data_IF_700284665107
#
_entry.id   IF_700284665107
#
_cell.length_a   1.000
_cell.length_b   1.000
_cell.length_c   1.000
_cell.angle_alpha   90.00
_cell.angle_beta   90.00
_cell.angle_gamma   90.00
#
_symmetry.space_group_name_H-M   'P 1'
#
loop_
_entity.id
_entity.type
_entity.pdbx_description
1 polymer ?
#
# COMPACT_ATOMS: atom_id res chain seq x y z
N UNK A 1 -3.86 13.77 3.35
CA UNK A 1 -2.93 13.10 3.68
C UNK A 1 -3.27 11.77 2.58
N UNK A 2 -4.53 11.14 1.78
CA UNK A 2 -4.54 10.77 0.51
C UNK A 2 -3.87 10.80 -0.24
N UNK A 3 -3.65 12.49 -0.85
CA UNK A 3 -2.85 12.44 -2.69
C UNK A 3 -1.48 12.17 -2.23
N UNK A 4 -1.15 12.77 -0.98
CA UNK A 4 0.45 13.21 -0.53
C UNK A 4 0.98 11.08 -0.86
N UNK A 5 0.55 10.17 -0.43
CA UNK A 5 0.63 8.75 -0.38
C UNK A 5 0.51 8.75 -1.58
N UNK A 6 -0.40 8.62 -2.76
CA UNK A 6 -0.45 8.34 -3.71
C UNK A 6 0.63 8.84 -4.34
N UNK A 7 0.97 10.17 -4.52
CA UNK A 7 2.00 10.56 -5.08
C UNK A 7 3.77 9.90 -4.63
N UNK A 8 4.26 9.80 -3.39
CA UNK A 8 4.68 8.51 -3.03
C UNK A 8 5.09 7.45 -3.24
N UNK A 9 3.60 6.71 -3.49
CA UNK A 9 3.29 5.25 -4.23
C UNK A 9 3.99 5.29 -5.80
N UNK A 10 3.93 6.61 -6.29
CA UNK A 10 4.21 6.59 -7.98
C UNK A 10 5.55 7.05 -7.87
N UNK A 11 6.32 7.96 -7.10
CA UNK A 11 7.88 8.66 -7.13
C UNK A 11 8.66 7.29 -6.80
N UNK A 12 8.02 6.07 -5.80
CA UNK A 12 8.75 4.90 -5.08
C UNK A 12 7.98 3.73 -5.78
N UNK A 13 8.54 2.95 -6.97
CA UNK A 13 8.12 1.75 -6.72
C UNK A 13 8.43 0.70 -6.26
N UNK A 14 9.01 0.85 -5.60
CA UNK A 14 9.99 -0.21 -4.91
C UNK A 14 9.03 -0.27 -3.38
N UNK A 15 8.11 0.64 -2.77
CA UNK A 15 7.15 0.41 -1.99
C UNK A 15 5.74 -0.20 -2.71
N UNK A 16 6.32 -1.43 -3.61
CA UNK A 16 4.85 -2.26 -4.22
C UNK A 16 4.75 -3.41 -3.08
N UNK A 17 5.87 -3.75 -2.77
CA UNK A 17 5.88 -4.94 -1.26
C UNK A 17 4.60 -4.77 -0.40
N UNK A 18 4.14 -3.37 0.00
CA UNK A 18 3.46 -2.73 0.82
C UNK A 18 2.09 -3.31 0.53
N UNK A 19 1.73 -3.74 -0.40
CA UNK A 19 0.53 -4.21 -1.57
C UNK A 19 0.53 -5.72 -1.40
N UNK A 20 1.81 -6.42 -1.07
CA UNK A 20 1.76 -8.01 -1.02
C UNK A 20 1.88 -8.70 0.58
N UNK A 21 0.25 -9.22 0.61
CA UNK A 21 0.51 -9.82 2.04
C UNK A 21 1.26 -11.29 2.37
N UNK A 22 1.98 -12.00 1.47
CA UNK A 22 2.85 -12.58 1.37
C UNK A 22 4.09 -12.77 1.57
N UNK A 23 4.77 -11.31 1.66
CA UNK A 23 5.98 -11.32 1.47
C UNK A 23 6.35 -10.92 2.77
N UNK A 24 7.19 -12.24 3.54
CA UNK A 24 7.78 -11.66 4.49
C UNK A 24 9.00 -11.88 4.74
N UNK A 25 9.20 -10.36 4.52
CA UNK A 25 10.52 -9.50 4.61
C UNK A 25 10.79 -9.22 5.55
N UNK A 26 11.53 -10.72 6.66
CA UNK A 26 12.43 -10.06 7.74
C UNK A 26 11.69 -9.96 8.94
N UNK A 27 10.48 -9.77 9.25
CA UNK A 27 9.63 -9.49 10.64
C UNK A 27 8.55 -9.14 10.75
N UNK A 28 7.70 -8.98 11.72
CA UNK A 28 7.04 -8.05 11.88
C UNK A 28 6.99 -6.40 11.88
N UNK A 29 6.01 -5.66 11.24
CA UNK A 29 5.90 -4.32 11.58
C UNK A 29 6.01 -3.47 12.93
N UNK A 30 7.15 -2.88 13.21
CA UNK A 30 7.25 -2.31 14.62
C UNK A 30 6.87 -1.35 15.09
N UNK A 31 5.32 -1.02 15.45
CA UNK A 31 5.05 0.42 15.02
C UNK A 31 6.14 1.37 16.47
N UNK A 32 6.22 0.89 17.71
CA UNK A 32 6.78 1.22 19.18
C UNK A 32 8.18 1.79 18.79
N UNK A 33 8.99 2.02 18.07
CA UNK A 33 9.96 2.72 17.35
C UNK A 33 9.81 3.50 16.93
N UNK A 34 10.69 4.78 17.21
CA UNK A 34 10.86 6.03 16.47
C UNK A 34 11.81 6.25 14.93
N UNK A 35 12.68 4.80 15.42
CA UNK A 35 13.64 4.65 14.55
C UNK A 35 12.95 4.05 12.57
N UNK A 36 12.67 4.62 11.72
CA UNK A 36 12.14 3.89 10.36
C UNK A 36 13.08 3.21 9.93
N UNK A 37 13.78 3.22 9.76
CA UNK A 37 14.70 2.23 9.28
C UNK A 37 14.85 0.32 10.05
N UNK A 38 14.63 0.65 11.58
CA UNK A 38 14.21 -0.82 12.38
C UNK A 38 12.85 -0.48 12.29
N UNK A 39 11.72 -0.12 11.96
CA UNK A 39 10.31 -0.21 12.42
C UNK A 39 10.06 -1.31 11.12
N UNK A 40 10.64 -1.95 10.18
CA UNK A 40 10.42 -2.70 9.50
C UNK A 40 9.16 -2.69 8.31
N UNK A 41 9.01 -1.77 7.86
CA UNK A 41 7.94 -0.91 6.90
C UNK A 41 7.27 -1.85 5.90
N UNK A 42 8.44 -2.55 5.23
CA UNK A 42 8.15 -2.80 4.12
C UNK A 42 7.85 -4.75 4.53
N UNK A 43 7.04 -4.77 5.66
CA UNK A 43 6.69 -6.30 6.10
C UNK A 43 5.75 -5.84 6.43
N UNK A 44 4.77 -4.99 6.31
CA UNK A 44 3.27 -4.66 6.38
C UNK A 44 2.53 -4.55 5.13
N UNK A 45 1.46 -4.62 5.41
CA UNK A 45 0.78 -4.81 4.01
C UNK A 45 -0.47 -3.52 4.39
N UNK A 46 -0.73 -2.52 3.68
CA UNK A 46 -1.21 -1.50 3.20
C UNK A 46 -3.16 -1.80 3.41
N UNK A 47 -3.56 -2.71 4.32
CA UNK A 47 -5.07 -3.29 4.35
C UNK A 47 -5.37 -1.82 4.40
N UNK A 48 -5.50 -0.76 5.15
CA UNK A 48 -6.11 0.46 5.00
C UNK A 48 -6.78 0.95 4.25
N UNK A 49 -5.75 0.96 2.23
CA UNK A 49 -6.10 0.82 1.15
C UNK A 49 -7.28 0.49 0.83
N UNK A 50 -7.43 -0.85 1.00
CA UNK A 50 -8.82 -1.53 0.35
C UNK A 50 -10.16 -1.06 1.46
N UNK A 51 -9.85 -0.92 2.50
CA UNK A 51 -10.88 -0.34 3.14
C UNK A 51 -11.22 1.03 2.84
N UNK A 52 -10.13 1.83 2.43
CA UNK A 52 -10.50 3.23 1.39
C UNK A 52 -11.75 2.63 0.42
N UNK A 53 -11.50 1.79 -0.56
CA UNK A 53 -12.69 1.37 -1.71
C UNK A 53 -13.80 1.25 -1.17
N UNK A 54 -14.04 1.24 0.04
CA UNK A 54 -15.36 1.20 0.63
C UNK A 54 -16.55 2.36 1.29
N UNK A 55 -14.93 3.33 1.20
CA UNK A 55 -15.62 5.21 1.92
C UNK A 55 -16.64 5.80 1.09
N UNK A 56 -17.30 6.05 1.65
CA UNK A 56 -19.02 7.07 1.45
C UNK A 56 -17.92 8.24 0.72
N UNK A 57 -17.32 8.55 0.63
CA UNK A 57 -17.15 9.53 -0.78
C UNK A 57 -16.77 8.62 -1.73
N UNK A 58 -17.50 9.91 -2.64
CA UNK A 58 -17.26 9.13 -4.17
C UNK A 58 -15.75 9.47 -5.05
N UNK A 59 -15.18 10.39 -4.58
CA UNK A 59 -13.84 10.61 -4.75
C UNK A 59 -12.89 10.24 -4.43
N UNK A 60 -12.91 9.86 -2.91
CA UNK A 60 -11.83 8.97 -2.22
C UNK A 60 -11.67 7.34 -2.74
N UNK A 61 -12.83 6.77 -3.49
CA UNK A 61 -13.12 5.46 -3.81
C UNK A 61 -12.66 5.59 -5.66
N UNK A 62 -13.41 6.81 -5.78
CA UNK A 62 -12.23 6.86 -7.59
C UNK A 62 -10.81 7.26 -7.33
N UNK A 63 -10.34 8.03 -6.40
CA UNK A 63 -8.89 7.65 -6.57
C UNK A 63 -8.34 6.32 -5.98
N UNK A 64 -8.70 5.70 -5.13
CA UNK A 64 -8.69 5.01 -4.68
C UNK A 64 -8.60 3.70 -5.57
N UNK A 65 -9.43 3.65 -6.27
CA UNK A 65 -9.29 2.59 -7.64
C UNK A 65 -8.23 2.90 -8.81
N UNK A 66 -8.04 4.25 -9.01
CA UNK A 66 -7.47 4.47 -10.36
C UNK A 66 -5.70 4.04 -9.34
N UNK A 67 -5.81 3.85 -8.18
CA UNK A 67 -4.23 3.79 -7.84
C UNK A 67 -4.52 2.34 -7.76
N UNK A 68 -5.17 1.39 -7.61
CA UNK A 68 -5.47 0.39 -7.93
C UNK A 68 -5.12 -0.42 -9.06
N UNK A 69 -5.90 0.12 -9.83
CA UNK A 69 -5.75 -0.15 -11.36
C UNK A 69 -3.98 0.21 -12.12
N UNK A 70 -3.50 1.07 -11.26
CA UNK A 70 -2.16 1.83 -11.77
C UNK A 70 -0.79 0.60 -11.23
N UNK A 71 -1.42 0.06 -10.32
CA UNK A 71 -0.65 -0.69 -10.01
C UNK A 71 -0.90 -2.23 -10.72
N UNK A 72 -2.17 -2.65 -10.74
CA UNK A 72 -2.24 -3.77 -11.75
C UNK A 72 -1.33 -3.71 -12.57
N UNK A 73 -1.70 -2.55 -13.98
CA UNK A 73 -1.65 -2.63 -14.84
C UNK A 73 -0.08 -2.76 -14.94
N UNK A 74 1.07 -1.92 -13.83
CA UNK A 74 2.46 -2.16 -13.60
C UNK A 74 3.17 -3.48 -13.05
N UNK A 75 2.53 -3.91 -12.38
CA UNK A 75 2.98 -5.44 -11.74
C UNK A 75 2.53 -6.59 -11.93
N UNK A 76 1.56 -6.75 -13.21
CA UNK A 76 1.39 -7.93 -14.00
C UNK A 76 0.30 -8.96 -13.27
N UNK A 77 -0.66 -8.45 -11.93
CA UNK A 77 -1.83 -9.27 -11.65
C UNK A 77 -1.02 -9.98 -10.33
N UNK A 78 -0.01 -9.71 -9.74
CA UNK A 78 0.08 -10.29 -8.20
C UNK A 78 -1.59 -9.69 -7.67
N UNK A 79 -3.03 -10.16 -7.56
CA UNK A 79 -3.83 -10.15 -6.80
C UNK A 79 -3.52 -9.88 -5.71
N UNK A 80 -4.15 -8.48 -4.95
CA UNK A 80 -4.33 -8.32 -3.15
C UNK A 80 -5.25 -9.65 -3.38
N UNK A 81 -4.46 -10.67 -2.84
CA UNK A 81 -5.34 -11.87 -2.75
C UNK A 81 -5.57 -12.38 -1.45
N UNK A 82 -7.53 -11.98 -1.60
CA UNK A 82 -8.24 -13.10 -0.62
C UNK A 82 -8.72 -11.66 0.54
#
# INVERSE_FOLDING_TARGET
MLVLLIHLLHLFPRCEVLFDSETEVGGAYRADLDDPELCLPASACLWELDLLRTHPSPTVRARMNCVVISCLVRFGGQSIAT
#
